data_IF_486884714304
#
_entry.id   IF_486884714304
#
_cell.length_a   1.000
_cell.length_b   1.000
_cell.length_c   1.000
_cell.angle_alpha   90.00
_cell.angle_beta   90.00
_cell.angle_gamma   90.00
#
_symmetry.space_group_name_H-M   'P 1'
#
loop_
_entity.id
_entity.type
_entity.pdbx_description
1 polymer ?
#
# COMPACT_ATOMS: atom_id res chain seq x y z
N UNK A 1 23.06 0.48 8.41
CA UNK A 1 23.74 2.18 8.97
C UNK A 1 22.21 2.92 8.53
N UNK A 2 21.45 3.70 9.94
CA UNK A 2 20.08 3.92 10.22
C UNK A 2 20.20 5.54 8.91
N UNK A 3 19.23 5.59 8.67
CA UNK A 3 18.87 6.63 7.95
C UNK A 3 19.63 7.89 8.98
N UNK A 4 20.85 8.89 8.30
CA UNK A 4 21.20 9.75 8.91
C UNK A 4 20.83 11.21 8.54
N UNK A 5 20.08 11.30 7.36
CA UNK A 5 19.68 12.82 7.07
C UNK A 5 18.27 12.79 7.70
N UNK A 6 18.10 14.12 7.92
CA UNK A 6 17.19 14.43 8.65
C UNK A 6 15.62 14.82 7.44
N UNK A 7 16.21 15.51 6.51
CA UNK A 7 15.41 16.01 5.31
C UNK A 7 14.65 14.08 4.98
N UNK A 8 15.43 13.20 5.10
CA UNK A 8 14.86 12.05 4.02
C UNK A 8 14.43 11.56 5.46
N UNK A 9 14.47 11.60 6.77
CA UNK A 9 13.78 11.18 7.86
C UNK A 9 11.64 11.66 7.35
N UNK A 10 12.00 13.02 7.28
CA UNK A 10 10.68 13.74 7.33
C UNK A 10 10.03 13.80 5.84
N UNK A 11 10.46 13.35 4.51
CA UNK A 11 9.83 12.70 3.74
C UNK A 11 9.67 11.56 3.75
N UNK A 12 10.05 10.50 4.43
CA UNK A 12 9.77 9.41 4.69
C UNK A 12 8.53 9.22 5.81
N UNK A 13 8.36 9.66 6.92
CA UNK A 13 7.54 9.87 8.06
C UNK A 13 6.40 10.15 7.46
N UNK A 14 6.38 11.35 6.58
CA UNK A 14 5.41 12.07 6.00
C UNK A 14 4.49 10.95 5.19
N UNK A 15 4.97 10.05 4.55
CA UNK A 15 3.91 8.84 3.89
C UNK A 15 3.46 7.52 4.64
N UNK A 16 3.59 7.54 6.19
CA UNK A 16 3.69 6.49 7.41
C UNK A 16 2.51 7.07 8.31
N UNK A 17 1.36 6.62 7.95
CA UNK A 17 -0.03 6.09 8.79
C UNK A 17 0.03 5.26 10.20
N UNK A 18 -0.39 5.80 11.08
CA UNK A 18 -0.67 4.10 12.06
C UNK A 18 -1.57 3.51 11.91
N UNK A 19 -1.80 3.01 13.05
CA UNK A 19 -3.67 1.48 12.46
C UNK A 19 -4.43 2.35 11.89
N UNK A 20 -4.93 1.45 10.93
CA UNK A 20 -6.46 1.97 10.62
C UNK A 20 -7.41 1.66 11.41
N UNK A 21 -8.03 2.19 11.93
CA UNK A 21 -9.30 2.30 13.08
C UNK A 21 -10.54 3.14 12.49
N UNK A 22 -11.63 2.39 11.37
CA UNK A 22 -12.20 2.58 11.23
C UNK A 22 -13.86 2.10 12.02
N UNK A 23 -14.56 2.84 11.89
CA UNK A 23 -16.41 2.93 12.45
C UNK A 23 -17.05 2.54 11.19
N UNK A 24 -17.65 1.32 10.72
CA UNK A 24 -18.49 1.51 9.72
C UNK A 24 -20.02 1.76 10.67
N UNK A 25 -20.90 3.12 10.29
CA UNK A 25 -21.83 3.16 10.88
C UNK A 25 -23.03 2.18 9.91
N UNK A 26 -22.92 0.95 10.22
CA UNK A 26 -23.62 -0.33 10.00
C UNK A 26 -24.03 -0.44 11.42
N UNK A 27 -25.86 -0.41 11.69
CA UNK A 27 -26.59 -1.17 12.95
C UNK A 27 -26.75 -2.43 12.39
N UNK A 28 -26.09 -3.60 13.01
CA UNK A 28 -26.54 -4.41 12.70
C UNK A 28 -27.39 -5.16 13.94
N UNK A 29 -28.25 -5.73 13.80
CA UNK A 29 -29.35 -6.27 14.80
C UNK A 29 -29.37 -7.58 14.89
N UNK A 30 -29.02 -8.60 15.93
CA UNK A 30 -29.33 -10.32 16.10
C UNK A 30 -30.73 -10.53 15.80
N UNK A 31 -30.97 -11.58 15.19
CA UNK A 31 -32.16 -11.89 14.53
C UNK A 31 -33.14 -11.05 13.95
N UNK A 32 -32.34 -9.77 13.15
CA UNK A 32 -33.29 -8.92 12.10
C UNK A 32 -32.18 -8.58 11.02
N UNK A 33 -31.36 -8.49 11.07
CA UNK A 33 -30.34 -8.08 10.49
C UNK A 33 -29.97 -9.01 9.29
N UNK A 34 -29.79 -8.72 7.82
CA UNK A 34 -29.52 -10.02 6.62
C UNK A 34 -27.99 -9.60 6.58
N UNK A 35 -27.38 -10.86 6.40
CA UNK A 35 -25.99 -10.96 5.95
C UNK A 35 -25.80 -9.85 4.55
N UNK A 36 -25.37 -8.61 4.10
CA UNK A 36 -25.21 -8.03 3.30
C UNK A 36 -23.24 -8.35 3.20
N UNK A 37 -23.42 -8.45 1.29
CA UNK A 37 -22.37 -8.80 0.74
C UNK A 37 -22.31 -7.73 -0.55
N UNK A 38 -20.84 -7.79 -0.91
CA UNK A 38 -20.69 -6.75 -1.97
C UNK A 38 -20.27 -7.55 -2.96
N UNK A 39 -20.61 -7.59 -4.55
CA UNK A 39 -19.69 -7.59 -5.73
C UNK A 39 -19.72 -6.99 -6.58
N UNK A 40 -18.00 -7.23 -7.86
CA UNK A 40 -18.36 -6.12 -8.16
C UNK A 40 -18.62 -6.86 -9.81
N UNK A 41 -19.91 -6.10 -10.45
CA UNK A 41 -20.33 -6.37 -12.42
C UNK A 41 -19.90 -5.26 -12.55
N UNK A 42 -19.92 -5.77 -13.92
CA UNK A 42 -19.25 -4.64 -15.16
C UNK A 42 -18.97 -2.94 -14.42
N UNK A 43 -17.79 -3.24 -13.69
CA UNK A 43 -16.85 -1.97 -13.43
C UNK A 43 -18.54 -1.54 -12.16
N UNK A 44 -19.01 -1.84 -12.07
CA UNK A 44 -19.63 -1.34 -10.35
C UNK A 44 -19.54 -2.08 -9.20
N UNK A 45 -19.72 -1.81 -8.00
CA UNK A 45 -20.06 -2.70 -6.56
C UNK A 45 -21.30 -2.63 -6.61
N UNK A 46 -22.03 -3.71 -6.66
CA UNK A 46 -23.16 -3.68 -5.74
C UNK A 46 -23.39 -4.11 -4.60
N UNK A 47 -24.28 -3.69 -3.93
CA UNK A 47 -24.53 -4.40 -2.19
C UNK A 47 -25.53 -5.22 -2.60
N UNK A 48 -26.04 -6.54 -1.78
CA UNK A 48 -27.07 -6.96 -2.07
C UNK A 48 -26.68 -7.71 -0.51
N UNK A 49 -28.21 -7.91 -0.22
CA UNK A 49 -28.44 -8.92 0.95
C UNK A 49 -29.08 -10.37 0.86
N UNK A 50 -28.58 -11.28 2.21
CA UNK A 50 -28.91 -12.65 1.45
C UNK A 50 -29.88 -13.34 2.20
N UNK A 51 -30.29 -14.28 2.32
CA UNK A 51 -31.38 -14.52 3.33
C UNK A 51 -30.75 -15.38 4.31
N UNK A 52 -29.83 -15.43 4.97
CA UNK A 52 -29.23 -15.07 5.95
C UNK A 52 -29.39 -14.45 7.02
N UNK A 53 -30.05 -14.61 8.11
CA UNK A 53 -30.42 -13.41 9.62
C UNK A 53 -28.72 -13.56 9.97
N UNK A 54 -28.32 -12.88 10.61
CA UNK A 54 -26.79 -12.60 11.23
C UNK A 54 -27.33 -12.94 12.91
N UNK A 55 -26.78 -13.73 13.60
CA UNK A 55 -26.89 -14.66 14.65
C UNK A 55 -25.93 -13.96 16.14
N UNK A 56 -25.16 -14.13 14.98
CA UNK A 56 -23.77 -13.97 16.54
C UNK A 56 -23.15 -12.55 15.79
N UNK A 57 -21.96 -11.86 16.71
CA UNK A 57 -20.69 -10.89 15.78
C UNK A 57 -19.70 -11.69 16.35
N UNK A 58 -18.91 -11.77 15.81
CA UNK A 58 -17.35 -12.09 16.20
C UNK A 58 -16.49 -11.29 16.09
N UNK A 59 -15.34 -10.93 16.92
CA UNK A 59 -14.38 -10.24 16.73
C UNK A 59 -13.28 -11.17 16.31
N UNK A 60 -12.37 -11.30 15.51
CA UNK A 60 -11.11 -11.55 14.85
C UNK A 60 -9.59 -10.56 15.08
N UNK A 61 -8.89 -11.11 15.44
CA UNK A 61 -7.48 -10.07 15.82
C UNK A 61 -6.68 -11.52 15.61
N UNK A 62 -5.19 -10.31 14.77
CA UNK A 62 -4.48 -10.95 14.48
C UNK A 62 -3.14 -10.80 15.70
N UNK A 63 -2.10 -12.03 15.76
CA UNK A 63 -1.74 -12.49 16.63
C UNK A 63 -0.39 -11.71 15.88
N UNK A 64 0.21 -10.82 16.58
CA UNK A 64 1.27 -9.97 16.18
C UNK A 64 1.58 -9.60 15.03
N UNK A 65 0.28 -8.87 14.76
CA UNK A 65 0.52 -7.91 13.35
C UNK A 65 1.63 -7.47 12.94
N UNK A 66 1.95 -6.54 13.34
CA UNK A 66 3.68 -6.11 12.71
C UNK A 66 4.66 -7.01 12.50
N UNK A 67 4.77 -7.75 14.13
CA UNK A 67 6.10 -9.14 13.64
C UNK A 67 5.43 -9.88 12.43
N UNK A 68 4.12 -10.08 12.08
CA UNK A 68 4.25 -10.86 11.16
C UNK A 68 4.09 -10.44 9.81
N UNK A 69 3.76 -8.92 9.91
CA UNK A 69 4.65 -8.31 8.36
C UNK A 69 5.49 -8.05 8.31
N UNK A 70 6.40 -7.44 8.79
CA UNK A 70 8.19 -7.35 9.35
C UNK A 70 8.87 -8.48 8.91
N UNK A 71 8.28 -9.83 9.26
CA UNK A 71 8.95 -10.86 8.74
C UNK A 71 9.44 -11.61 7.42
N UNK A 72 8.23 -10.72 6.45
CA UNK A 72 9.33 -10.91 5.17
C UNK A 72 8.10 -11.90 4.50
N UNK A 73 6.93 -11.79 5.43
CA UNK A 73 5.97 -12.51 4.37
C UNK A 73 5.34 -11.92 2.85
N UNK A 74 5.60 -12.74 1.88
CA UNK A 74 4.86 -12.49 0.83
C UNK A 74 3.34 -12.15 0.18
N UNK A 75 2.92 -10.80 -0.10
CA UNK A 75 1.74 -10.49 -0.12
C UNK A 75 1.44 -10.12 -1.36
N UNK A 76 0.62 -11.12 -2.17
CA UNK A 76 -0.06 -10.72 -3.52
C UNK A 76 -0.57 -9.19 -4.12
N UNK A 77 -0.82 -8.76 -2.61
CA UNK A 77 -1.17 -7.14 -2.97
C UNK A 77 0.19 -5.83 -3.75
N UNK A 78 1.49 -6.76 -3.14
CA UNK A 78 2.71 -5.77 -2.90
C UNK A 78 3.26 -6.05 -4.22
N UNK A 79 3.24 -5.81 -5.49
CA UNK A 79 3.63 -6.16 -6.27
C UNK A 79 4.81 -5.93 -6.93
N UNK A 80 5.52 -3.76 -6.30
CA UNK A 80 6.62 -3.28 -6.81
C UNK A 80 7.45 -3.80 -6.18
N UNK A 81 7.41 -4.84 -5.34
CA UNK A 81 8.50 -5.28 -4.22
C UNK A 81 8.84 -7.10 -4.01
N UNK A 82 8.46 -7.92 -5.44
CA UNK A 82 8.57 -8.69 -5.44
C UNK A 82 7.65 -9.07 -4.27
N UNK A 83 6.50 -8.76 -3.59
CA UNK A 83 5.57 -8.91 -2.79
C UNK A 83 5.67 -8.97 -1.02
N UNK A 84 7.39 -8.46 -1.33
CA UNK A 84 7.48 -8.05 0.38
C UNK A 84 7.55 -6.98 0.92
N UNK A 85 7.53 -6.48 2.35
CA UNK A 85 7.82 -5.27 2.71
C UNK A 85 9.15 -5.12 3.03
N UNK A 86 9.33 -3.77 2.45
CA UNK A 86 10.95 -3.49 3.09
C UNK A 86 10.69 -1.91 3.80
N UNK A 87 11.72 -1.94 4.72
CA UNK A 87 12.12 -0.91 5.56
C UNK A 87 13.07 0.05 5.24
N UNK A 88 13.12 1.14 4.74
CA UNK A 88 13.70 1.59 4.53
C UNK A 88 15.13 1.70 5.56
N UNK A 89 16.36 1.64 4.89
CA UNK A 89 17.53 1.26 5.39
C UNK A 89 18.55 2.62 5.34
N UNK A 90 18.79 3.28 4.19
CA UNK A 90 19.72 4.60 4.04
C UNK A 90 19.51 5.15 2.35
N UNK A 91 19.47 6.10 2.23
CA UNK A 91 19.11 7.01 0.85
C UNK A 91 20.97 6.77 0.20
N UNK A 92 20.64 6.12 -1.06
CA UNK A 92 21.72 6.04 -1.93
C UNK A 92 21.80 7.38 -2.56
N UNK A 93 20.98 8.28 -2.86
CA UNK A 93 21.27 9.11 -3.86
C UNK A 93 19.52 10.30 -4.16
N UNK A 94 19.72 11.28 -4.09
CA UNK A 94 18.63 12.49 -3.93
C UNK A 94 19.00 12.69 -5.29
N UNK A 95 17.84 12.80 -6.17
CA UNK A 95 17.38 13.69 -6.98
C UNK A 95 16.41 14.99 -7.60
N UNK A 96 16.36 16.49 -7.08
CA UNK A 96 15.77 16.88 -7.24
C UNK A 96 14.94 17.61 -8.37
N UNK A 97 15.17 17.24 -9.03
CA UNK A 97 14.34 17.42 -10.57
C UNK A 97 14.54 18.83 -11.03
N UNK A 98 15.36 19.59 -11.25
CA UNK A 98 15.32 20.62 -11.39
C UNK A 98 15.53 20.96 -12.61
N UNK A 99 16.46 20.34 -12.94
CA UNK A 99 17.13 19.99 -14.40
C UNK A 99 16.15 19.19 -15.64
N UNK A 100 15.78 19.34 -16.79
CA UNK A 100 14.99 18.43 -17.69
C UNK A 100 15.76 16.91 -17.50
N UNK A 101 17.01 16.89 -17.58
CA UNK A 101 18.04 15.59 -17.44
C UNK A 101 17.54 15.27 -16.51
N UNK A 102 17.91 15.45 -15.00
CA UNK A 102 17.12 14.95 -14.06
C UNK A 102 16.04 14.54 -13.60
N UNK A 103 14.58 15.21 -14.31
CA UNK A 103 13.45 14.91 -15.02
C UNK A 103 13.36 13.48 -15.37
N UNK A 104 14.28 13.66 -16.44
CA UNK A 104 13.93 12.04 -17.53
C UNK A 104 14.15 10.94 -16.47
N UNK A 105 15.89 11.01 -16.09
CA UNK A 105 16.57 10.38 -14.80
C UNK A 105 15.47 9.73 -14.08
N UNK A 106 14.61 10.79 -13.43
CA UNK A 106 13.58 10.19 -12.49
C UNK A 106 12.41 9.68 -13.45
N UNK A 107 11.84 10.04 -13.95
CA UNK A 107 10.99 9.20 -15.03
C UNK A 107 11.45 7.81 -15.13
N UNK A 108 13.13 7.78 -16.04
CA UNK A 108 13.06 6.08 -16.09
C UNK A 108 13.27 5.28 -15.03
N UNK A 109 13.61 5.75 -13.93
CA UNK A 109 13.25 4.96 -12.53
C UNK A 109 12.18 5.05 -12.31
N UNK A 110 10.77 5.61 -11.96
CA UNK A 110 9.97 5.46 -11.67
C UNK A 110 8.81 4.77 -13.08
N UNK A 111 9.28 4.66 -14.08
CA UNK A 111 8.85 3.81 -15.32
C UNK A 111 9.26 2.62 -15.08
N UNK A 112 10.17 2.46 -14.95
CA UNK A 112 11.26 1.08 -14.83
C UNK A 112 10.10 -0.15 -14.90
N UNK A 113 9.94 -1.11 -15.71
CA UNK A 113 8.85 -2.19 -16.22
C UNK A 113 9.18 -3.70 -14.94
N UNK A 114 10.77 -3.26 -15.33
CA UNK A 114 11.47 -4.84 -14.15
C UNK A 114 10.06 -4.56 -12.58
N UNK A 115 9.77 -3.44 -12.21
CA UNK A 115 9.29 -3.73 -11.14
C UNK A 115 7.93 -4.37 -11.06
N UNK A 116 7.48 -4.89 -11.99
CA UNK A 116 5.98 -5.26 -12.17
C UNK A 116 6.41 -6.86 -12.55
N UNK A 117 7.57 -6.99 -12.64
CA UNK A 117 8.00 -9.00 -13.17
C UNK A 117 7.81 -9.63 -11.98
N UNK A 118 7.51 -11.17 -12.88
CA UNK A 118 7.15 -12.11 -11.89
C UNK A 118 8.43 -12.63 -11.43
N UNK A 119 9.50 -12.58 -11.94
CA UNK A 119 10.66 -12.81 -11.68
C UNK A 119 11.72 -12.09 -10.45
N UNK A 120 11.55 -12.62 -9.53
CA UNK A 120 12.68 -11.81 -8.62
C UNK A 120 13.98 -11.65 -9.15
N UNK A 121 14.82 -12.16 -9.99
CA UNK A 121 16.02 -11.49 -10.66
C UNK A 121 15.74 -10.27 -11.51
N UNK A 122 14.45 -9.77 -11.80
CA UNK A 122 14.39 -8.73 -12.11
C UNK A 122 14.01 -7.69 -11.34
N UNK A 123 13.46 -8.20 -10.28
CA UNK A 123 12.85 -7.19 -9.39
C UNK A 123 14.28 -6.77 -8.47
N UNK A 124 15.15 -7.54 -7.87
CA UNK A 124 16.10 -7.03 -7.56
C UNK A 124 17.56 -6.43 -8.25
N UNK A 125 17.24 -6.06 -9.68
CA UNK A 125 17.90 -4.89 -10.43
C UNK A 125 17.51 -3.51 -10.19
N UNK A 126 16.20 -3.68 -9.82
CA UNK A 126 15.42 -2.25 -9.21
C UNK A 126 15.91 -1.49 -8.37
N UNK A 127 16.27 -0.47 -8.10
CA UNK A 127 16.39 0.36 -6.71
C UNK A 127 14.82 0.72 -6.01
N UNK A 128 14.78 0.84 -5.20
CA UNK A 128 13.34 1.09 -4.58
C UNK A 128 13.45 2.68 -4.52
N UNK A 129 12.51 3.58 -4.75
CA UNK A 129 12.34 4.94 -4.52
C UNK A 129 11.36 5.45 -3.80
N UNK A 130 11.43 6.58 -3.15
CA UNK A 130 10.39 7.32 -2.95
C UNK A 130 10.18 8.80 -3.86
N UNK A 131 9.17 9.08 -4.31
CA UNK A 131 8.59 10.06 -4.99
C UNK A 131 7.43 11.18 -4.43
N UNK A 132 7.99 12.29 -4.26
CA UNK A 132 7.52 13.64 -4.30
C UNK A 132 6.63 13.65 -5.63
N UNK A 133 5.33 14.19 -6.20
CA UNK A 133 4.61 14.92 -6.94
C UNK A 133 3.73 15.42 -6.70
N UNK A 134 4.05 16.65 -7.42
CA UNK A 134 3.15 17.60 -7.30
C UNK A 134 2.09 17.90 -8.06
N UNK A 135 1.12 16.96 -7.81
CA UNK A 135 -0.34 17.00 -8.87
C UNK A 135 -0.43 18.28 -9.42
N UNK A 136 -0.69 18.43 -10.57
CA UNK A 136 -1.23 19.90 -11.42
C UNK A 136 -2.63 19.22 -11.59
N UNK A 137 -3.54 20.22 -10.78
CA UNK A 137 -4.79 19.94 -11.56
C UNK A 137 -4.92 20.84 -12.22
N UNK A 138 -5.31 20.42 -13.74
CA UNK A 138 -6.08 20.90 -14.86
C UNK A 138 -7.20 22.33 -14.49
N UNK A 139 -7.31 23.43 -14.43
CA UNK A 139 -8.23 24.20 -14.10
C UNK A 139 -9.34 24.27 -15.52
#
# INVERSE_FOLDING_TARGET
MPITNEDTYHILRNGITGGLANVIHRYNIKGETHINKMKLEKNKVISYDLDHIMTHITGVDKNSLYPSMFSGLKHDFIKYTGNQIYMPGYEISRNTCVTDKQKNQAMETINNPLRFSSKQSDIDKVTMFVAEVKGHIDE
#
